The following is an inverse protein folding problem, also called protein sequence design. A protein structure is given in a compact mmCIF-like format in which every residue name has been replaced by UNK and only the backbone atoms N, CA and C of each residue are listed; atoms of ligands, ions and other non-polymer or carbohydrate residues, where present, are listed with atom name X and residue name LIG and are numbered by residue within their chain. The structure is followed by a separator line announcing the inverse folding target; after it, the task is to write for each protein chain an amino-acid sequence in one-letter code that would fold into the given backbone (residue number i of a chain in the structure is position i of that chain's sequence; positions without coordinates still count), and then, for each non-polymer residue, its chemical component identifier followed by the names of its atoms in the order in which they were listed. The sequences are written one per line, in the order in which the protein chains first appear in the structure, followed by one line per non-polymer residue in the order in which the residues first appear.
data_IF_286200345705
#
_entry.id   IF_286200345705
#
_cell.length_a   1.000
_cell.length_b   1.000
_cell.length_c   1.000
_cell.angle_alpha   90.00
_cell.angle_beta   90.00
_cell.angle_gamma   90.00
#
_symmetry.space_group_name_H-M   'P 1'
#
loop_
_entity.id
_entity.type
_entity.pdbx_description
1 polymer ?
#
# COMPACT_ATOMS: atom_id res chain seq x y z
N UNK A 1 38.36 -16.49 17.07
CA UNK A 1 38.02 -17.92 18.34
C UNK A 1 37.45 -17.09 19.04
N UNK A 2 36.05 -17.97 19.44
CA UNK A 2 34.93 -18.10 20.70
C UNK A 2 33.90 -16.38 20.02
N UNK A 3 33.17 -16.90 19.52
CA UNK A 3 31.32 -16.64 19.85
C UNK A 3 30.61 -17.19 21.21
N UNK A 4 30.53 -16.09 21.70
CA UNK A 4 29.55 -17.06 22.91
C UNK A 4 28.12 -16.73 22.20
N UNK A 5 27.31 -17.26 22.29
CA UNK A 5 25.87 -17.67 22.00
C UNK A 5 25.42 -17.54 23.16
N UNK A 6 24.04 -16.50 23.47
CA UNK A 6 23.25 -16.68 24.39
C UNK A 6 21.87 -17.09 23.84
N UNK A 7 21.22 -18.04 24.39
CA UNK A 7 19.74 -18.87 24.75
C UNK A 7 19.23 -18.01 24.97
N UNK A 8 18.27 -17.37 24.73
CA UNK A 8 17.15 -16.82 25.86
C UNK A 8 15.92 -17.67 25.84
N UNK A 9 14.87 -18.39 27.06
CA UNK A 9 14.23 -19.43 27.21
C UNK A 9 12.82 -18.62 27.53
N UNK A 10 12.07 -18.90 25.91
CA UNK A 10 10.59 -18.18 26.23
C UNK A 10 9.99 -19.10 27.03
N UNK A 11 9.50 -18.56 28.40
CA UNK A 11 7.92 -19.13 28.82
C UNK A 11 6.80 -18.92 28.16
N UNK A 12 6.58 -19.92 28.01
CA UNK A 12 4.80 -20.21 27.39
C UNK A 12 3.69 -20.45 28.48
N UNK A 13 2.99 -19.28 28.51
CA UNK A 13 2.30 -19.24 29.79
C UNK A 13 0.43 -19.81 28.65
N UNK A 14 -0.15 -20.67 29.05
CA UNK A 14 -1.51 -21.08 28.83
C UNK A 14 -2.29 -20.78 29.75
N UNK A 15 -3.56 -20.09 28.78
CA UNK A 15 -4.60 -19.87 28.58
C UNK A 15 -5.58 -20.64 28.52
N UNK A 16 -6.67 -21.16 29.24
CA UNK A 16 -7.32 -22.16 29.44
C UNK A 16 -8.73 -21.90 28.94
N UNK A 17 -9.52 -22.66 28.16
CA UNK A 17 -10.64 -22.79 27.35
C UNK A 17 -11.94 -23.05 28.56
N UNK A 18 -12.83 -22.35 29.09
CA UNK A 18 -13.85 -22.44 29.22
C UNK A 18 -15.21 -21.73 28.44
N UNK A 19 -16.14 -22.48 28.20
CA UNK A 19 -17.71 -21.66 28.52
C UNK A 19 -18.29 -22.27 26.83
N UNK A 20 -18.93 -23.56 27.12
CA UNK A 20 -19.95 -23.84 26.44
C UNK A 20 -21.40 -23.49 27.17
N UNK A 21 -22.23 -22.95 26.20
CA UNK A 21 -23.99 -22.55 27.08
C UNK A 21 -24.41 -23.35 25.96
N UNK A 22 -25.29 -24.38 25.81
CA UNK A 22 -26.16 -25.14 25.81
C UNK A 22 -27.86 -23.93 25.75
N UNK A 23 -28.15 -23.78 24.60
CA UNK A 23 -30.05 -23.43 24.70
C UNK A 23 -30.61 -23.70 23.49
N UNK A 24 -31.37 -24.94 23.66
CA UNK A 24 -32.25 -25.65 23.18
C UNK A 24 -33.76 -24.89 23.56
N UNK A 25 -34.94 -25.54 22.77
CA UNK A 25 -35.91 -24.88 23.19
C UNK A 25 -36.73 -23.84 22.56
N UNK A 26 -37.75 -23.60 21.11
CA UNK A 26 -38.67 -24.69 20.71
C UNK A 26 -39.65 -24.27 19.38
N UNK A 27 -39.72 -25.17 18.78
CA UNK A 27 -40.38 -25.21 17.92
C UNK A 27 -41.84 -25.20 18.21
N UNK A 28 -43.15 -24.37 17.26
CA UNK A 28 -44.48 -24.38 17.41
C UNK A 28 -44.93 -23.47 16.02
N UNK A 29 -45.11 -24.90 15.24
CA UNK A 29 -45.90 -24.71 14.02
C UNK A 29 -47.68 -24.36 13.75
N UNK A 30 -47.72 -23.94 12.96
CA UNK A 30 -49.31 -23.77 12.22
C UNK A 30 -48.94 -22.63 11.61
N UNK A 31 -49.53 -23.20 9.82
CA UNK A 31 -50.06 -23.49 9.43
C UNK A 31 -51.04 -22.18 8.93
N UNK A 32 -51.38 -22.21 7.37
CA UNK A 32 -52.32 -21.93 6.17
C UNK A 32 -52.25 -21.95 5.02
N UNK A 33 -52.82 -22.94 4.30
CA UNK A 33 -53.04 -22.65 2.85
C UNK A 33 -53.41 -21.43 2.41
N UNK A 34 -53.31 -20.55 1.41
CA UNK A 34 -54.17 -20.82 0.26
C UNK A 34 -53.32 -20.75 -1.40
N UNK A 35 -54.32 -21.24 -1.79
CA UNK A 35 -54.14 -21.44 -3.38
C UNK A 35 -54.63 -20.44 -4.37
N UNK A 36 -54.76 -20.29 -5.81
CA UNK A 36 -55.60 -19.78 -6.74
C UNK A 36 -54.73 -18.19 -7.38
N UNK A 37 -53.99 -18.62 -8.05
CA UNK A 37 -55.02 -18.04 -9.90
C UNK A 37 -54.27 -17.90 -10.78
N UNK A 38 -53.67 -18.87 -11.90
CA UNK A 38 -53.82 -18.33 -12.83
C UNK A 38 -54.42 -17.39 -13.79
N UNK A 39 -53.28 -16.73 -14.75
CA UNK A 39 -54.06 -16.01 -15.52
C UNK A 39 -52.70 -16.32 -17.05
N UNK A 40 -53.25 -16.80 -17.64
CA UNK A 40 -52.89 -16.82 -19.14
C UNK A 40 -53.55 -15.93 -20.50
N UNK A 41 -52.60 -15.24 -20.54
CA UNK A 41 -52.94 -14.47 -22.20
C UNK A 41 -52.00 -14.40 -22.80
N UNK A 42 -52.29 -15.34 -24.07
CA UNK A 42 -51.29 -15.27 -25.71
C UNK A 42 -51.46 -14.08 -26.28
N UNK A 43 -50.93 -13.90 -27.59
CA UNK A 43 -50.98 -13.31 -28.84
C UNK A 43 -50.12 -11.31 -28.73
N UNK A 44 -49.24 -11.41 -29.61
CA UNK A 44 -48.88 -11.82 -30.93
C UNK A 44 -47.88 -11.55 -31.85
N UNK A 45 -47.39 -11.77 -32.52
CA UNK A 45 -45.94 -11.58 -33.54
C UNK A 45 -46.03 -10.73 -34.02
N UNK A 46 -44.55 -9.55 -34.68
CA UNK A 46 -44.44 -9.26 -35.83
C UNK A 46 -43.37 -8.55 -35.64
N UNK A 47 -42.34 -8.45 -36.48
CA UNK A 47 -41.55 -8.04 -37.71
C UNK A 47 -40.88 -6.51 -37.41
N UNK A 48 -39.50 -6.73 -37.41
CA UNK A 48 -38.56 -6.04 -38.40
C UNK A 48 -37.87 -4.55 -37.82
N UNK A 49 -36.61 -5.02 -37.60
CA UNK A 49 -35.48 -3.95 -37.85
C UNK A 49 -35.56 -2.35 -38.16
N UNK A 50 -34.82 -1.86 -36.90
CA UNK A 50 -33.86 -0.62 -38.01
C UNK A 50 -32.98 -0.15 -36.86
N UNK A 51 -32.16 0.37 -37.94
CA UNK A 51 -30.96 0.54 -37.05
C UNK A 51 -30.83 1.82 -36.27
N UNK A 52 -29.96 2.10 -35.12
CA UNK A 52 -30.19 3.08 -34.70
C UNK A 52 -27.74 3.35 -33.54
N UNK A 53 -27.39 3.98 -34.31
CA UNK A 53 -26.01 4.34 -33.79
C UNK A 53 -26.39 5.03 -32.48
N UNK A 54 -26.12 4.56 -31.35
CA UNK A 54 -25.91 5.67 -30.17
C UNK A 54 -24.73 5.93 -29.82
N UNK A 55 -23.83 7.32 -29.47
CA UNK A 55 -22.51 7.52 -29.67
C UNK A 55 -22.02 7.21 -28.30
N UNK A 56 -21.15 6.60 -27.72
CA UNK A 56 -20.29 7.35 -26.08
C UNK A 56 -20.25 8.36 -25.63
N UNK A 57 -20.65 8.47 -24.83
CA UNK A 57 -20.85 9.90 -24.08
C UNK A 57 -19.41 10.11 -23.34
N UNK A 58 -18.42 10.56 -23.89
CA UNK A 58 -17.00 11.24 -23.48
C UNK A 58 -16.77 11.41 -21.68
N UNK A 59 -16.14 10.36 -21.11
CA UNK A 59 -15.49 10.61 -19.75
C UNK A 59 -14.75 11.97 -19.56
N UNK A 60 -14.79 12.93 -18.90
CA UNK A 60 -13.86 13.54 -18.57
C UNK A 60 -12.68 13.89 -18.18
N UNK A 61 -12.25 14.39 -19.48
CA UNK A 61 -10.79 14.39 -19.33
C UNK A 61 -10.57 15.38 -18.26
N UNK A 62 -9.87 15.69 -17.73
CA UNK A 62 -9.47 16.75 -16.60
C UNK A 62 -8.03 17.43 -17.33
N UNK A 63 -8.49 18.34 -18.37
CA UNK A 63 -7.03 19.17 -18.97
C UNK A 63 -6.91 20.05 -18.41
N UNK A 64 -5.87 20.33 -17.68
CA UNK A 64 -5.01 22.01 -17.46
C UNK A 64 -4.43 21.94 -18.75
N UNK A 65 -4.42 23.37 -19.27
CA UNK A 65 -3.70 23.95 -20.04
C UNK A 65 -2.25 24.53 -19.97
N UNK A 66 -1.49 24.18 -20.57
CA UNK A 66 -0.07 24.66 -20.33
C UNK A 66 -0.13 25.99 -21.45
N UNK A 67 0.14 27.04 -21.24
CA UNK A 67 0.45 28.08 -21.62
C UNK A 67 2.32 28.00 -22.41
N UNK A 68 2.33 27.85 -23.25
CA UNK A 68 3.56 27.81 -24.44
C UNK A 68 4.01 28.81 -24.59
N UNK A 69 4.58 29.68 -23.77
CA UNK A 69 4.78 31.44 -24.16
C UNK A 69 6.22 31.20 -25.38
N UNK A 70 5.94 31.50 -26.71
CA UNK A 70 6.93 31.57 -27.69
C UNK A 70 7.60 32.75 -27.26
N UNK A 71 9.55 33.11 -27.12
CA UNK A 71 9.33 34.12 -26.89
C UNK A 71 10.07 34.92 -28.41
N UNK A 72 9.91 35.69 -29.19
CA UNK A 72 10.14 36.48 -29.93
C UNK A 72 11.47 37.63 -29.34
N UNK A 73 12.53 37.87 -29.96
CA UNK A 73 13.38 38.65 -30.04
C UNK A 73 13.07 39.91 -30.53
N UNK A 74 12.94 40.69 -29.94
CA UNK A 74 13.32 42.10 -30.23
C UNK A 74 14.57 42.96 -29.70
N UNK A 75 15.09 43.26 -29.86
CA UNK A 75 16.76 44.49 -29.87
C UNK A 75 16.02 45.38 -29.82
N UNK A 76 17.06 46.58 -28.57
CA UNK A 76 16.41 48.00 -28.28
C UNK A 76 17.29 48.02 -27.42
N UNK A 77 17.94 49.05 -27.76
CA UNK A 77 19.58 49.62 -26.94
C UNK A 77 19.48 50.74 -25.52
N UNK A 78 20.11 50.70 -24.48
CA UNK A 78 19.72 51.33 -23.37
C UNK A 78 20.09 53.09 -23.25
N UNK A 79 19.73 54.01 -22.03
CA UNK A 79 19.90 54.93 -21.52
C UNK A 79 20.22 54.26 -20.35
N UNK A 80 21.86 55.20 -20.39
CA UNK A 80 22.76 55.54 -19.10
C UNK A 80 21.93 56.41 -17.97
N UNK A 81 21.17 56.26 -16.97
CA UNK A 81 21.32 57.01 -15.81
C UNK A 81 22.20 56.50 -14.71
N UNK A 82 22.71 56.99 -13.46
CA UNK A 82 23.62 57.16 -12.78
C UNK A 82 22.65 58.04 -10.93
N UNK A 83 23.09 57.20 -9.92
CA UNK A 83 23.10 58.41 -8.97
C UNK A 83 23.19 57.09 -7.60
N UNK A 84 24.52 56.95 -6.78
CA UNK A 84 24.54 57.45 -5.73
C UNK A 84 24.30 57.48 -4.28
N UNK A 85 24.45 57.13 -3.37
CA UNK A 85 24.69 57.13 -1.94
C UNK A 85 24.03 56.26 -1.32
N UNK A 86 23.26 55.82 0.18
CA UNK A 86 24.35 55.82 1.29
C UNK A 86 24.14 55.61 2.22
N UNK A 87 24.74 55.33 3.14
CA UNK A 87 24.01 55.18 4.72
C UNK A 87 23.94 53.98 5.48
N UNK A 88 24.74 53.22 5.97
CA UNK A 88 24.92 53.54 7.65
C UNK A 88 23.41 53.16 8.45
N UNK A 89 23.60 52.14 9.56
CA UNK A 89 22.99 52.02 10.95
C UNK A 89 23.55 50.78 11.15
N UNK A 90 24.49 51.04 12.22
CA UNK A 90 24.97 50.21 13.33
C UNK A 90 24.30 50.16 14.79
N UNK A 91 23.65 49.13 15.44
CA UNK A 91 23.52 48.55 16.58
C UNK A 91 24.02 47.15 17.39
N UNK A 92 24.64 47.67 18.15
CA UNK A 92 24.91 46.58 19.14
C UNK A 92 24.19 46.85 20.14
N UNK A 93 23.41 45.87 21.02
CA UNK A 93 23.67 45.70 22.34
C UNK A 93 23.48 44.01 22.75
N UNK A 94 24.23 43.64 23.80
CA UNK A 94 23.96 42.28 24.36
C UNK A 94 23.79 42.57 25.55
N UNK A 95 23.42 41.02 26.63
CA UNK A 95 23.52 40.89 27.75
C UNK A 95 22.58 39.62 28.14
N UNK A 96 23.46 38.41 27.83
CA UNK A 96 23.92 37.50 29.31
C UNK A 96 23.00 37.30 30.57
N UNK A 97 22.35 36.02 30.22
CA UNK A 97 22.22 35.25 31.80
C UNK A 97 22.52 33.55 31.83
N UNK A 98 23.36 33.25 32.00
CA UNK A 98 23.12 31.89 32.62
C UNK A 98 22.47 30.50 33.43
N UNK A 99 23.38 29.28 33.12
CA UNK A 99 23.83 28.63 33.31
C UNK A 99 22.68 27.98 34.24
N UNK A 100 22.84 26.95 34.70
CA UNK A 100 22.29 25.58 35.71
C UNK A 100 22.16 24.96 35.71
N UNK A 101 22.87 23.34 35.70
CA UNK A 101 22.37 21.94 35.46
C UNK A 101 21.47 20.99 36.82
N UNK A 102 21.23 20.20 36.15
CA UNK A 102 20.49 19.57 37.66
C UNK A 102 20.45 17.57 37.43
N UNK A 103 20.72 16.97 38.46
CA UNK A 103 21.92 15.69 38.61
C UNK A 103 20.61 15.09 38.80
N UNK A 104 19.82 13.57 38.84
CA UNK A 104 19.32 12.71 39.45
C UNK A 104 19.28 11.50 39.54
N UNK A 105 20.71 10.76 39.22
CA UNK A 105 20.44 9.62 40.04
C UNK A 105 19.53 8.44 40.11
N UNK A 106 20.36 6.96 40.07
CA UNK A 106 20.07 6.05 39.66
C UNK A 106 19.39 5.02 40.62
N UNK A 107 18.49 3.95 40.51
CA UNK A 107 18.42 3.31 41.49
C UNK A 107 18.19 1.95 40.73
N UNK A 108 19.29 1.14 40.71
CA UNK A 108 19.55 -0.38 40.60
C UNK A 108 18.12 -1.44 41.82
N UNK A 109 17.91 -2.09 41.27
CA UNK A 109 17.42 -3.42 42.30
C UNK A 109 17.59 -4.35 42.06
N UNK A 110 18.78 -4.77 42.16
CA UNK A 110 19.01 -6.51 42.27
C UNK A 110 18.39 -7.33 43.22
N UNK A 111 17.46 -8.48 42.31
CA UNK A 111 16.94 -9.22 43.50
C UNK A 111 17.58 -10.71 42.56
N UNK A 112 18.77 -11.66 44.10
CA UNK A 112 18.92 -12.89 44.17
C UNK A 112 17.99 -13.55 43.94
N UNK A 113 17.98 -14.75 43.17
CA UNK A 113 17.40 -16.36 43.39
C UNK A 113 18.08 -16.83 42.86
N UNK A 114 17.65 -18.06 44.09
CA UNK A 114 19.16 -19.33 44.08
C UNK A 114 18.13 -20.42 43.56
N UNK A 115 18.14 -21.44 42.62
CA UNK A 115 17.83 -22.85 42.66
C UNK A 115 18.35 -23.56 41.63
N UNK A 116 19.41 -24.75 42.69
CA UNK A 116 19.68 -25.97 42.22
C UNK A 116 19.50 -26.65 41.33
N UNK A 117 20.73 -27.11 40.93
CA UNK A 117 21.22 -28.44 40.07
C UNK A 117 20.37 -29.68 40.13
N UNK A 118 19.82 -30.18 39.08
CA UNK A 118 19.68 -31.36 39.10
C UNK A 118 20.24 -32.04 37.57
N UNK A 119 21.27 -32.95 37.34
CA UNK A 119 22.07 -33.69 36.25
C UNK A 119 20.95 -35.07 36.58
N UNK A 120 20.72 -35.57 34.92
CA UNK A 120 20.39 -36.33 34.51
C UNK A 120 21.12 -36.87 33.51
N UNK A 121 22.12 -37.18 33.44
CA UNK A 121 22.44 -37.84 32.04
C UNK A 121 21.91 -39.35 31.36
N UNK A 122 21.68 -39.63 30.84
CA UNK A 122 21.39 -40.80 29.96
C UNK A 122 21.65 -41.17 28.67
N UNK A 123 22.81 -41.56 28.15
CA UNK A 123 23.35 -42.39 27.56
C UNK A 123 23.04 -43.56 26.51
N UNK A 124 22.66 -43.62 25.44
CA UNK A 124 22.57 -44.75 24.56
C UNK A 124 22.26 -44.58 23.06
N UNK A 125 22.95 -46.01 22.54
CA UNK A 125 24.64 -45.78 21.97
C UNK A 125 23.28 -46.55 20.64
N UNK A 126 23.56 -46.17 19.40
CA UNK A 126 23.44 -46.92 18.26
C UNK A 126 22.27 -47.89 18.03
N UNK A 127 21.64 -47.88 16.77
CA UNK A 127 21.63 -49.19 15.86
C UNK A 127 21.15 -48.27 14.26
N UNK A 128 21.89 -48.29 13.57
CA UNK A 128 22.12 -48.50 11.95
C UNK A 128 20.88 -49.54 11.73
N UNK A 129 19.74 -48.97 11.13
CA UNK A 129 19.06 -50.27 10.24
C UNK A 129 18.65 -49.11 8.42
N UNK A 130 18.78 -48.92 7.64
CA UNK A 130 18.59 -48.17 6.37
C UNK A 130 17.22 -49.80 5.78
N UNK A 131 16.33 -48.22 5.68
CA UNK A 131 15.02 -48.95 5.12
C UNK A 131 14.17 -47.48 4.29
N UNK A 132 14.47 -47.59 2.98
CA UNK A 132 14.27 -46.96 2.30
C UNK A 132 12.73 -46.69 2.08
N UNK A 133 12.16 -45.85 2.67
CA UNK A 133 10.64 -45.25 2.35
C UNK A 133 10.81 -43.95 2.97
N UNK A 134 10.59 -43.14 1.09
CA UNK A 134 10.28 -41.76 1.14
C UNK A 134 9.00 -41.85 1.71
N UNK A 135 8.77 -41.40 2.46
CA UNK A 135 7.81 -41.04 3.82
C UNK A 135 8.16 -39.23 3.45
N UNK A 136 6.88 -38.82 2.38
CA UNK A 136 6.82 -37.70 2.22
C UNK A 136 6.23 -36.75 3.69
N UNK A 137 7.26 -36.09 4.90
CA UNK A 137 6.42 -35.76 6.26
C UNK A 137 6.88 -34.22 5.81
N UNK A 138 5.62 -33.96 4.62
CA UNK A 138 5.16 -32.41 5.21
C UNK A 138 4.20 -32.89 6.28
N UNK A 139 5.08 -32.99 7.42
CA UNK A 139 4.54 -32.10 8.53
C UNK A 139 4.23 -30.90 8.80
N UNK A 140 3.03 -30.85 8.11
CA UNK A 140 1.83 -29.60 7.94
C UNK A 140 1.74 -28.84 9.55
N UNK A 141 2.92 -28.27 9.83
CA UNK A 141 2.62 -27.51 10.98
C UNK A 141 1.64 -26.40 10.23
N UNK A 142 0.44 -26.24 11.29
CA UNK A 142 -0.34 -25.19 10.76
C UNK A 142 0.11 -24.13 10.42
N UNK A 143 0.01 -23.52 9.17
CA UNK A 143 0.51 -22.19 8.62
C UNK A 143 0.19 -21.45 9.86
N UNK A 144 1.07 -20.45 10.69
CA UNK A 144 0.84 -19.37 11.66
C UNK A 144 -0.65 -18.55 11.25
N UNK A 145 -1.26 -18.11 12.16
CA UNK A 145 -1.96 -17.03 11.92
C UNK A 145 -1.08 -16.12 11.00
N UNK A 146 -2.08 -15.54 10.22
CA UNK A 146 -1.52 -14.56 9.03
C UNK A 146 -0.40 -15.33 7.95
N UNK A 147 -0.18 -16.81 7.62
CA UNK A 147 0.68 -17.06 6.82
C UNK A 147 0.52 -16.49 5.42
N UNK A 148 1.27 -16.48 4.16
CA UNK A 148 1.29 -16.14 3.24
C UNK A 148 0.64 -17.72 2.64
N UNK A 149 -0.67 -17.36 1.98
CA UNK A 149 -0.89 -18.45 1.22
C UNK A 149 -0.15 -19.09 -0.33
N UNK A 150 0.00 -20.62 -0.50
CA UNK A 150 0.14 -20.77 -1.75
C UNK A 150 -0.63 -20.89 -2.74
N UNK A 151 -1.14 -20.07 -3.31
CA UNK A 151 -1.90 -19.72 -4.41
C UNK A 151 -1.07 -19.28 -5.94
N UNK A 152 -2.10 -19.91 -6.97
CA UNK A 152 -1.80 -19.95 -8.26
C UNK A 152 -0.79 -18.76 -8.59
N UNK A 153 -1.54 -17.66 -8.48
CA UNK A 153 -0.49 -16.41 -9.01
C UNK A 153 0.66 -15.71 -7.61
N UNK A 154 1.72 -16.04 -7.73
CA UNK A 154 2.54 -15.92 -5.98
C UNK A 154 2.30 -14.42 -5.79
N UNK A 155 2.61 -14.20 -4.43
CA UNK A 155 2.30 -13.14 -3.77
C UNK A 155 3.46 -12.39 -3.52
N UNK A 156 5.10 -13.26 -3.74
CA UNK A 156 6.47 -13.06 -3.63
C UNK A 156 7.29 -12.40 -4.93
N UNK A 157 7.17 -12.75 -5.73
CA UNK A 157 8.02 -12.51 -7.26
C UNK A 157 7.02 -11.47 -8.14
N UNK A 158 6.68 -10.36 -7.45
CA UNK A 158 6.55 -8.92 -8.24
C UNK A 158 5.30 -8.04 -7.59
N UNK A 159 5.21 -7.13 -8.60
CA UNK A 159 4.53 -5.93 -7.87
C UNK A 159 3.02 -6.03 -9.04
N UNK A 160 2.06 -5.95 -8.45
CA UNK A 160 0.28 -6.00 -8.75
C UNK A 160 0.63 -4.26 -9.50
N UNK A 161 0.29 -4.47 -10.50
CA UNK A 161 -0.16 -2.99 -10.64
C UNK A 161 -2.08 -2.49 -11.78
N UNK A 162 -1.87 -1.88 -11.60
CA UNK A 162 -3.49 -1.58 -11.94
C UNK A 162 -3.80 -0.29 -13.31
N UNK A 163 -4.12 -0.53 -13.96
CA UNK A 163 -4.72 0.15 -15.17
C UNK A 163 -5.79 1.17 -14.71
N UNK A 164 -5.99 2.51 -15.32
CA UNK A 164 -7.13 3.27 -15.18
C UNK A 164 -8.43 2.55 -15.54
N UNK A 165 -8.52 1.88 -16.07
CA UNK A 165 -9.60 0.67 -17.30
C UNK A 165 -9.61 -0.38 -16.73
N UNK A 166 -9.61 -0.60 -15.71
CA UNK A 166 -9.76 -2.42 -15.13
C UNK A 166 -9.41 -3.12 -15.68
N UNK A 167 -7.93 -3.12 -15.87
CA UNK A 167 -6.87 -4.13 -15.73
C UNK A 167 -5.82 -4.47 -14.86
N UNK A 168 -5.75 -5.57 -14.07
CA UNK A 168 -5.23 -6.13 -13.63
C UNK A 168 -3.99 -6.91 -13.92
N UNK A 169 -2.43 -6.14 -13.57
CA UNK A 169 -1.03 -6.92 -14.39
C UNK A 169 -0.16 -7.27 -13.27
N UNK A 170 0.61 -8.32 -13.47
CA UNK A 170 1.71 -8.36 -12.75
C UNK A 170 3.22 -7.97 -13.23
N UNK A 171 3.72 -6.83 -13.17
CA UNK A 171 4.82 -6.36 -12.87
C UNK A 171 6.06 -7.47 -12.16
N UNK A 172 7.03 -8.36 -12.87
CA UNK A 172 8.67 -8.48 -12.52
C UNK A 172 9.16 -7.78 -12.55
N UNK A 173 10.08 -7.49 -11.37
CA UNK A 173 11.58 -6.21 -11.42
C UNK A 173 12.34 -6.85 -12.06
N UNK A 174 12.74 -7.74 -11.74
CA UNK A 174 13.68 -9.15 -12.26
C UNK A 174 14.20 -9.13 -13.66
N UNK A 175 12.82 -9.07 -14.38
CA UNK A 175 13.04 -9.06 -15.83
C UNK A 175 12.31 -8.21 -16.58
N UNK A 176 12.37 -6.70 -15.57
CA UNK A 176 11.83 -5.77 -16.72
C UNK A 176 10.13 -5.71 -17.00
N UNK A 177 9.79 -6.73 -17.09
CA UNK A 177 8.43 -7.66 -17.85
C UNK A 177 6.79 -7.23 -16.74
N UNK A 178 5.57 -7.36 -17.54
CA UNK A 178 4.74 -7.52 -17.68
C UNK A 178 3.55 -8.32 -18.10
N UNK A 179 2.57 -8.67 -17.36
CA UNK A 179 1.82 -10.23 -17.32
C UNK A 179 0.37 -10.16 -17.33
N UNK A 180 -0.68 -9.60 -18.26
CA UNK A 180 -1.77 -9.34 -17.79
C UNK A 180 -2.24 -10.95 -16.76
N UNK A 181 -3.06 -10.27 -15.86
CA UNK A 181 -3.76 -11.26 -15.24
C UNK A 181 -5.35 -11.09 -15.59
N UNK A 182 -6.00 -10.25 -15.75
CA UNK A 182 -7.15 -10.14 -16.68
C UNK A 182 -7.79 -8.64 -16.52
N UNK A 183 -8.92 -8.31 -17.02
CA UNK A 183 -9.99 -7.41 -16.89
C UNK A 183 -10.78 -7.71 -16.10
N UNK A 184 -11.55 -7.32 -15.61
CA UNK A 184 -12.36 -7.04 -14.39
C UNK A 184 -13.92 -5.80 -14.35
N UNK A 185 -14.60 -6.41 -14.05
CA UNK A 185 -16.08 -5.44 -14.07
C UNK A 185 -16.89 -5.73 -12.77
N UNK A 186 -16.65 -4.83 -12.05
CA UNK A 186 -17.21 -5.38 -10.36
C UNK A 186 -18.60 -4.23 -10.36
N UNK A 187 -19.77 -4.84 -10.55
CA UNK A 187 -20.89 -4.64 -10.78
C UNK A 187 -21.29 -3.25 -12.17
N UNK A 188 -20.36 -3.27 -12.74
CA UNK A 188 -20.45 -2.14 -14.28
C UNK A 188 -19.29 -1.04 -13.84
N UNK A 189 -18.08 -1.04 -12.47
CA UNK A 189 -17.29 0.05 -12.51
C UNK A 189 -16.11 -0.37 -13.09
N UNK A 190 -15.88 0.32 -14.28
CA UNK A 190 -14.51 0.32 -14.58
C UNK A 190 -13.29 1.71 -14.77
N UNK A 191 -13.90 2.46 -13.98
CA UNK A 191 -12.78 3.61 -13.67
C UNK A 191 -12.13 3.57 -12.22
N UNK A 192 -11.15 3.30 -12.18
CA UNK A 192 -10.41 2.83 -11.03
C UNK A 192 -9.02 4.21 -10.70
N UNK A 193 -9.15 3.93 -9.06
CA UNK A 193 -7.92 5.42 -8.81
C UNK A 193 -6.76 4.54 -7.77
N UNK A 194 -6.78 3.56 -6.83
CA UNK A 194 -5.58 3.40 -5.75
C UNK A 194 -5.94 2.10 -5.93
N UNK A 195 -4.59 1.35 -5.74
CA UNK A 195 -4.81 -0.21 -5.55
C UNK A 195 -4.28 -0.37 -4.16
N UNK A 196 -4.38 -1.13 -2.88
CA UNK A 196 -3.60 -2.06 -2.23
C UNK A 196 -3.52 -3.55 -2.23
N UNK A 197 -2.91 -4.35 -2.46
CA UNK A 197 -3.09 -6.35 -2.27
C UNK A 197 -2.67 -6.78 -0.79
N UNK A 198 -3.83 -7.58 -0.24
CA UNK A 198 -3.31 -7.94 0.75
C UNK A 198 -2.56 -10.06 0.40
N UNK A 199 -2.90 -9.80 2.16
CA UNK A 199 -1.70 -11.21 2.29
C UNK A 199 -2.76 -12.52 1.41
N UNK A 200 -3.54 -12.70 1.53
CA UNK A 200 -4.84 -13.44 0.88
C UNK A 200 -4.79 -13.71 -0.81
N UNK A 201 -4.00 -12.55 -1.27
CA UNK A 201 -4.58 -12.80 -2.62
C UNK A 201 -5.40 -11.72 -3.42
N UNK A 202 -5.96 -10.78 -2.66
CA UNK A 202 -7.07 -9.98 -3.35
C UNK A 202 -6.31 -8.30 -3.31
N UNK A 203 -6.62 -8.31 -4.48
CA UNK A 203 -6.70 -6.61 -4.75
C UNK A 203 -7.93 -5.58 -4.56
N UNK A 204 -7.21 -4.92 -3.62
CA UNK A 204 -8.96 -3.78 -2.82
C UNK A 204 -8.41 -2.66 -3.66
N UNK A 205 -9.17 -2.61 -4.54
CA UNK A 205 -9.25 -1.36 -5.67
C UNK A 205 -10.39 -0.19 -5.56
N UNK A 206 -9.91 0.69 -5.43
CA UNK A 206 -10.35 1.95 -5.27
C UNK A 206 -11.50 2.49 -6.54
N UNK A 207 -12.37 2.88 -6.60
CA UNK A 207 -13.03 3.57 -7.76
C UNK A 207 -13.32 5.04 -7.86
N UNK A 208 -13.50 5.81 -9.12
CA UNK A 208 -14.05 6.66 -9.46
C UNK A 208 -15.55 7.01 -9.87
N UNK A 209 -15.90 5.70 -9.73
CA UNK A 209 -17.82 6.07 -9.70
C UNK A 209 -18.05 4.31 -9.46
N UNK A 210 -18.65 4.40 -8.33
CA UNK A 210 -19.00 5.48 -7.29
C UNK A 210 -17.66 5.64 -6.55
N UNK A 211 -17.48 7.58 -6.47
CA UNK A 211 -16.22 7.80 -5.49
C UNK A 211 -15.74 7.28 -4.64
N UNK A 212 -14.63 6.65 -4.75
CA UNK A 212 -14.55 6.29 -3.30
C UNK A 212 -14.74 4.64 -2.82
N UNK A 213 -15.89 4.19 -4.09
CA UNK A 213 -15.96 2.89 -3.41
C UNK A 213 -14.80 1.82 -3.73
N UNK A 214 -14.71 0.84 -2.62
CA UNK A 214 -13.74 -0.23 -2.29
C UNK A 214 -14.03 -1.82 -2.83
N UNK A 215 -13.58 -2.25 -3.70
CA UNK A 215 -13.97 -4.07 -4.01
C UNK A 215 -12.66 -4.79 -3.63
N UNK A 216 -13.03 -6.16 -3.45
CA UNK A 216 -11.72 -6.62 -3.60
C UNK A 216 -11.79 -7.80 -5.16
N UNK A 217 -10.89 -7.58 -5.06
CA UNK A 217 -10.60 -8.47 -6.45
C UNK A 217 -9.53 -10.12 -6.56
N UNK A 218 -9.63 -11.12 -7.24
CA UNK A 218 -9.14 -12.16 -6.46
C UNK A 218 -7.82 -12.38 -8.28
N UNK A 219 -6.71 -12.00 -7.14
CA UNK A 219 -5.71 -11.62 -8.25
C UNK A 219 -4.84 -13.23 -8.90
N UNK A 220 -6.24 -14.06 -8.57
CA UNK A 220 -5.87 -15.40 -9.69
C UNK A 220 -7.12 -15.68 -10.47
N UNK A 221 -8.24 -15.00 -10.29
CA UNK A 221 -9.19 -15.07 -11.44
C UNK A 221 -10.12 -13.14 -10.88
N UNK A 222 -9.49 -12.61 -11.55
CA UNK A 222 -9.61 -10.91 -11.96
C UNK A 222 -11.04 -10.77 -11.84
N UNK A 223 -12.06 -11.36 -12.89
CA UNK A 223 -12.94 -11.38 -13.19
C UNK A 223 -14.28 -11.77 -11.49
N UNK A 224 -13.55 -12.14 -10.91
CA UNK A 224 -14.22 -12.78 -9.68
C UNK A 224 -14.16 -11.08 -8.74
N UNK A 225 -15.09 -10.51 -8.69
CA UNK A 225 -14.88 -9.19 -7.87
C UNK A 225 -15.94 -9.58 -6.34
N UNK A 226 -15.14 -9.28 -5.04
CA UNK A 226 -16.35 -9.26 -4.09
C UNK A 226 -16.31 -7.74 -3.38
N UNK A 227 -17.66 -7.05 -3.26
CA UNK A 227 -18.22 -6.11 -2.44
C UNK A 227 -17.99 -6.88 -0.84
N UNK A 228 -17.30 -5.47 -0.29
CA UNK A 228 -17.01 -6.04 1.21
C UNK A 228 -17.84 -5.25 2.23
N UNK A 229 -18.35 -4.47 1.12
CA UNK A 229 -19.48 -3.46 2.66
C UNK A 229 -18.75 -2.27 2.36
N UNK A 230 -17.82 -1.78 1.78
CA UNK A 230 -16.70 -0.79 2.41
C UNK A 230 -17.56 0.20 1.63
N UNK A 231 -18.14 1.18 3.05
CA UNK A 231 -19.01 2.65 2.83
C UNK A 231 -17.99 3.73 2.56
N UNK A 232 -18.16 4.21 1.49
CA UNK A 232 -17.23 5.78 1.15
C UNK A 232 -17.49 6.59 1.97
N UNK A 233 -16.39 7.92 2.08
CA UNK A 233 -16.77 8.62 2.29
C UNK A 233 -17.05 9.19 4.07
N UNK A 234 -16.43 8.11 4.55
CA UNK A 234 -15.57 8.18 5.78
C UNK A 234 -15.33 9.10 6.58
N UNK A 235 -15.56 9.77 7.61
CA UNK A 235 -14.97 10.90 8.31
C UNK A 235 -14.68 12.15 6.87
N UNK A 236 -14.99 11.97 5.59
CA UNK A 236 -14.93 13.32 5.14
C UNK A 236 -13.91 12.85 3.79
N UNK A 237 -13.53 11.51 4.29
CA UNK A 237 -12.70 11.02 3.30
C UNK A 237 -12.92 10.37 2.27
N UNK A 238 -12.80 10.79 0.77
CA UNK A 238 -13.51 10.17 -0.54
C UNK A 238 -12.48 9.30 -1.20
N UNK A 239 -11.25 9.82 -1.13
CA UNK A 239 -10.27 9.16 -1.87
C UNK A 239 -8.67 8.95 -0.84
N UNK A 240 -8.16 8.08 -1.24
CA UNK A 240 -6.65 7.91 -0.62
C UNK A 240 -5.93 6.76 -1.65
N UNK A 241 -4.66 6.96 -1.50
CA UNK A 241 -3.62 6.24 -1.77
C UNK A 241 -3.31 5.15 -0.62
N UNK A 242 -3.48 3.86 -1.30
CA UNK A 242 -3.28 2.41 -0.11
C UNK A 242 -2.44 1.42 -0.11
N UNK A 243 -2.34 0.99 1.01
CA UNK A 243 -1.36 -0.15 0.76
C UNK A 243 -1.69 -1.05 2.21
N UNK A 244 -1.45 -2.15 1.88
CA UNK A 244 -1.37 -3.05 3.11
C UNK A 244 -0.01 -3.25 3.61
N UNK A 245 0.33 -3.09 5.48
CA UNK A 245 1.35 -3.17 5.64
C UNK A 245 1.12 -4.07 6.98
N UNK A 246 2.43 -5.06 7.17
CA UNK A 246 2.54 -6.30 8.22
C UNK A 246 2.41 -5.38 9.35
N UNK A 247 1.85 -5.70 10.69
CA UNK A 247 2.28 -5.44 11.80
C UNK A 247 3.54 -5.42 12.53
N UNK A 248 4.36 -5.95 11.96
CA UNK A 248 5.74 -6.35 12.35
C UNK A 248 6.15 -7.53 11.41
N UNK A 249 7.64 -7.53 11.56
CA UNK A 249 8.40 -8.92 10.70
C UNK A 249 7.98 -9.81 12.27
N UNK A 250 7.43 -9.90 13.13
CA UNK A 250 7.67 -11.04 14.08
C UNK A 250 5.48 -11.20 13.90
N UNK A 251 4.56 -10.37 13.59
CA UNK A 251 3.51 -10.11 14.03
C UNK A 251 3.30 -9.82 11.98
N UNK A 252 2.86 -10.55 11.25
CA UNK A 252 2.97 -10.82 9.98
C UNK A 252 1.85 -10.15 9.54
N UNK A 253 0.27 -10.26 10.04
CA UNK A 253 -0.92 -9.83 10.01
C UNK A 253 -1.37 -8.03 9.45
N UNK A 254 -1.32 -7.97 8.72
CA UNK A 254 -1.87 -6.73 7.98
C UNK A 254 -2.62 -5.81 8.03
N UNK A 255 -2.68 -4.49 7.88
CA UNK A 255 -3.44 -3.39 8.25
C UNK A 255 -3.87 -2.59 6.85
N UNK A 256 -4.59 -2.11 6.39
CA UNK A 256 -4.49 -0.91 4.96
C UNK A 256 -4.26 0.23 5.76
N UNK A 257 -2.54 1.44 5.02
CA UNK A 257 -3.05 2.48 5.49
C UNK A 257 -3.00 3.67 4.32
N UNK A 258 -3.28 4.48 4.56
CA UNK A 258 -3.95 5.64 3.12
C UNK A 258 -3.03 7.04 3.42
N UNK A 259 -3.40 7.74 2.54
CA UNK A 259 -3.57 9.14 2.42
C UNK A 259 -4.02 9.61 1.61
N UNK A 260 -4.73 10.28 2.58
CA UNK A 260 -5.88 11.14 1.73
C UNK A 260 -5.84 12.18 0.46
N UNK A 261 -6.97 12.08 -0.67
CA UNK A 261 -7.02 13.18 -1.64
C UNK A 261 -8.20 13.72 -1.37
N UNK A 262 -8.47 14.89 -1.83
CA UNK A 262 -9.84 16.13 -1.57
C UNK A 262 -10.48 15.24 -2.92
N UNK A 263 -9.93 14.55 -4.06
CA UNK A 263 -10.59 14.77 -4.89
C UNK A 263 -10.55 16.16 -6.11
N UNK A 264 -9.96 16.97 -5.73
CA UNK A 264 -10.09 18.13 -6.33
C UNK A 264 -8.97 18.92 -6.82
N UNK A 265 -9.03 18.89 -8.02
CA UNK A 265 -7.19 19.71 -8.90
C UNK A 265 -6.37 18.74 -9.19
N UNK A 266 -5.14 19.49 -8.97
CA UNK A 266 -3.90 18.53 -8.64
C UNK A 266 -3.27 18.16 -7.43
N UNK A 267 -2.74 16.76 -7.00
CA UNK A 267 -1.90 17.13 -6.48
C UNK A 267 -1.47 18.25 -5.79
N UNK A 268 -1.06 18.45 -4.70
CA UNK A 268 -0.39 19.65 -3.79
C UNK A 268 0.47 19.14 -1.90
N UNK A 269 0.94 20.30 -1.83
CA UNK A 269 1.65 20.20 -1.01
C UNK A 269 1.68 21.51 -0.25
N UNK A 270 1.12 21.32 1.23
CA UNK A 270 0.61 22.17 2.04
C UNK A 270 0.75 21.97 3.93
N UNK A 271 0.97 22.23 4.28
CA UNK A 271 0.45 22.15 5.83
C UNK A 271 -0.67 21.73 6.80
N UNK A 272 -0.81 20.12 6.98
CA UNK A 272 -1.98 19.95 7.13
C UNK A 272 -3.09 19.35 5.60
N UNK A 273 -2.56 19.41 4.91
CA UNK A 273 -3.69 19.65 3.70
C UNK A 273 -4.38 18.29 3.61
N UNK A 274 -3.76 16.78 4.07
CA UNK A 274 -4.15 15.72 3.55
C UNK A 274 -4.33 15.20 5.55
N UNK A 275 -4.53 13.81 5.30
CA UNK A 275 -4.22 12.64 6.64
C UNK A 275 -3.67 11.36 6.35
N UNK A 276 -2.73 11.01 6.90
CA UNK A 276 -2.49 9.60 6.97
C UNK A 276 -3.38 9.14 8.20
N UNK A 277 -3.76 7.52 7.52
CA UNK A 277 -4.93 6.73 8.37
C UNK A 277 -4.26 5.42 7.91
N UNK A 278 -5.44 4.61 8.92
CA UNK A 278 -5.60 3.34 8.43
C UNK A 278 -7.39 2.73 8.23
N UNK A 279 -7.24 2.29 7.54
CA UNK A 279 -8.24 1.08 7.39
C UNK A 279 -8.61 -0.45 7.92
N UNK A 280 -8.93 -0.88 9.03
CA UNK A 280 -9.32 -1.85 9.91
C UNK A 280 -9.82 -2.93 8.26
N UNK A 281 -9.34 -3.95 7.52
CA UNK A 281 -9.79 -5.26 6.48
C UNK A 281 -11.05 -5.98 7.30
N UNK A 282 -11.45 -5.46 8.66
CA UNK A 282 -12.46 -6.29 8.98
C UNK A 282 -13.52 -5.68 9.10
N UNK A 283 -13.31 -4.29 9.82
CA UNK A 283 -14.57 -3.66 10.56
C UNK A 283 -14.72 -2.64 8.98
N UNK A 284 -13.74 -2.12 8.53
CA UNK A 284 -14.02 -1.79 7.46
C UNK A 284 -14.04 -0.12 7.46
N UNK A 285 -13.80 0.51 8.68
CA UNK A 285 -13.88 1.71 9.08
C UNK A 285 -12.10 2.69 9.16
N UNK A 286 -12.31 3.91 8.80
CA UNK A 286 -10.93 4.33 8.77
C UNK A 286 -10.97 4.80 10.16
N UNK A 287 -9.64 5.13 10.70
CA UNK A 287 -8.95 5.84 11.59
C UNK A 287 -7.79 6.72 11.13
N UNK A 288 -8.32 8.18 11.50
CA UNK A 288 -7.45 8.88 11.28
C UNK A 288 -6.05 9.14 12.17
N UNK A 289 -4.95 8.63 11.90
CA UNK A 289 -3.81 8.73 12.58
C UNK A 289 -2.97 9.98 13.21
N UNK A 290 -2.98 11.12 11.86
CA UNK A 290 -2.21 12.40 11.66
C UNK A 290 -2.86 13.09 10.46
N UNK A 291 -2.56 14.13 10.62
CA UNK A 291 -2.38 15.01 9.13
C UNK A 291 -0.84 14.93 8.91
N UNK A 292 -1.43 15.22 6.73
CA UNK A 292 -0.27 15.46 6.48
C UNK A 292 0.10 16.59 5.79
N UNK A 293 0.98 16.63 5.07
CA UNK A 293 1.38 17.55 4.27
C UNK A 293 1.19 17.87 2.76
N UNK A 294 0.49 16.56 2.43
CA UNK A 294 0.21 16.02 1.48
C UNK A 294 -1.32 16.06 0.62
N UNK A 295 -1.73 16.56 0.09
CA UNK A 295 -3.54 16.72 -0.80
C UNK A 295 -3.07 15.42 -1.80
N UNK A 296 -3.10 14.09 -1.43
CA UNK A 296 -2.64 13.28 -2.31
C UNK A 296 -1.47 12.56 -2.30
N UNK A 297 -0.92 11.66 -1.92
CA UNK A 297 0.18 10.50 -1.97
C UNK A 297 -0.20 8.66 -2.44
N UNK A 298 0.48 8.29 -2.72
CA UNK A 298 0.39 7.21 -3.03
C UNK A 298 0.99 6.27 -1.76
N UNK A 299 0.70 5.28 -1.25
CA UNK A 299 1.26 4.57 -0.34
C UNK A 299 1.82 2.83 -0.55
N UNK A 300 2.87 2.54 0.03
CA UNK A 300 3.62 1.19 -0.23
C UNK A 300 3.68 1.22 1.42
N UNK A 301 3.75 -0.18 1.63
CA UNK A 301 3.69 -1.25 2.85
C UNK A 301 5.37 -2.09 2.61
N UNK A 302 5.62 -2.84 3.94
CA UNK A 302 6.70 -4.07 3.79
C UNK A 302 6.24 -4.87 4.87
N UNK A 303 6.34 -6.38 4.70
CA UNK A 303 6.60 -7.36 5.30
C UNK A 303 6.94 -7.15 6.80
N UNK A 304 8.48 -6.25 6.42
CA UNK A 304 8.62 -6.00 8.03
C UNK A 304 8.17 -4.43 8.96
N UNK A 305 6.98 -4.19 8.44
CA UNK A 305 6.16 -3.26 9.19
C UNK A 305 6.36 -1.62 8.62
N UNK A 306 7.12 -1.20 7.41
CA UNK A 306 7.47 -0.21 7.30
C UNK A 306 6.25 0.31 6.41
N UNK A 307 5.85 1.82 6.59
CA UNK A 307 5.00 2.46 5.75
C UNK A 307 5.86 3.74 4.85
N UNK A 308 5.58 3.64 3.51
CA UNK A 308 5.94 4.98 2.54
C UNK A 308 4.93 5.85 2.08
N UNK A 309 5.18 6.55 1.80
CA UNK A 309 3.87 7.82 1.13
C UNK A 309 4.83 8.40 0.30
N UNK A 310 4.73 8.28 -1.19
CA UNK A 310 4.75 9.04 -2.56
C UNK A 310 4.23 10.18 -2.61
N UNK A 311 4.77 11.12 -3.23
CA UNK A 311 3.84 12.78 -3.12
C UNK A 311 4.93 13.84 -3.20
N UNK A 312 4.04 15.03 -2.81
CA UNK A 312 4.72 16.83 -2.75
C UNK A 312 5.44 17.15 -3.55
N UNK A 313 5.82 18.41 -3.53
CA UNK A 313 6.19 18.94 -4.87
C UNK A 313 7.49 20.39 -4.33
N UNK A 314 8.81 19.44 -4.86
CA UNK A 314 9.04 18.93 -5.48
C UNK A 314 8.48 17.43 -4.69
N UNK A 315 8.72 16.24 -5.64
CA UNK A 315 7.98 14.60 -5.46
C UNK A 315 9.07 14.06 -4.17
N UNK A 316 8.54 13.19 -3.08
CA UNK A 316 9.65 12.91 -2.27
C UNK A 316 8.99 11.27 -1.38
N UNK A 317 10.17 10.32 -1.45
CA UNK A 317 9.21 9.21 -0.81
C UNK A 317 10.00 9.35 0.44
N UNK A 318 8.74 9.05 1.76
CA UNK A 318 8.21 9.59 3.20
C UNK A 318 8.30 8.37 4.01
N UNK A 319 9.25 7.91 4.70
CA UNK A 319 8.64 6.62 5.95
C UNK A 319 8.12 7.14 6.58
N UNK A 320 6.93 6.91 7.36
CA UNK A 320 6.29 7.21 8.90
C UNK A 320 5.94 6.08 9.49
N UNK A 321 6.22 6.63 11.21
CA UNK A 321 5.55 6.28 11.70
C UNK A 321 3.85 5.60 12.10
N UNK A 322 4.06 4.21 11.53
CA UNK A 322 2.49 3.80 11.59
C UNK A 322 1.51 4.27 12.98
N UNK A 323 2.16 4.63 13.74
CA UNK A 323 1.52 4.53 14.88
C UNK A 323 0.82 6.30 15.37
N UNK A 324 1.58 6.89 14.83
CA UNK A 324 1.87 8.69 14.98
C UNK A 324 1.94 9.57 13.84
N UNK A 325 2.36 8.48 12.54
CA UNK A 325 1.95 9.03 11.73
C UNK A 325 3.16 10.36 11.35
N UNK A 326 4.15 10.64 12.52
CA UNK A 326 5.06 11.09 12.52
C UNK A 326 6.66 10.73 11.11
N UNK A 327 7.04 11.53 10.42
CA UNK A 327 7.74 11.30 9.26
C UNK A 327 9.11 10.90 9.76
N UNK A 328 9.37 9.73 9.78
CA UNK A 328 10.64 8.83 10.08
C UNK A 328 11.97 9.48 9.13
N UNK A 329 11.60 9.55 7.73
CA UNK A 329 12.84 9.17 6.86
C UNK A 329 12.26 10.22 6.12
N UNK A 330 12.85 10.71 4.77
CA UNK A 330 12.59 12.11 3.52
C UNK A 330 13.65 11.91 3.08
N UNK A 331 13.54 10.84 1.73
CA UNK A 331 14.42 10.80 0.30
C UNK A 331 13.84 11.62 -0.50
N UNK A 332 14.62 12.68 -1.08
CA UNK A 332 13.86 13.63 -2.54
C UNK A 332 14.34 12.80 -3.62
N UNK A 333 13.15 13.10 -3.96
CA UNK A 333 13.26 12.10 -5.70
C UNK A 333 13.39 12.95 -6.75
N UNK A 334 14.93 13.69 -6.99
CA UNK A 334 15.13 14.46 -8.19
C UNK A 334 14.89 14.20 -9.09
N UNK A 335 14.00 14.83 -9.97
CA UNK A 335 13.85 14.75 -11.42
C UNK A 335 12.38 13.85 -11.72
N UNK A 336 12.29 13.29 -10.44
CA UNK A 336 10.91 12.02 -10.65
C UNK A 336 9.32 13.60 -10.62
N UNK A 337 8.43 13.78 -12.04
CA UNK A 337 7.28 14.40 -11.83
C UNK A 337 6.57 13.45 -11.04
N UNK A 338 5.22 14.36 -10.18
CA UNK A 338 4.22 13.69 -10.24
C UNK A 338 3.37 13.90 -11.23
N UNK A 339 2.74 12.90 -12.01
CA UNK A 339 1.77 12.89 -13.26
C UNK A 339 0.94 13.00 -12.77
N UNK A 340 -0.27 12.94 -13.97
CA UNK A 340 -1.75 12.85 -13.41
C UNK A 340 -2.25 10.84 -12.92
N UNK A 341 -1.30 10.87 -13.45
CA UNK A 341 -1.65 8.96 -12.98
C UNK A 341 -0.15 9.11 -12.74
N UNK A 342 0.08 7.82 -11.07
CA UNK A 342 1.24 8.04 -10.38
C UNK A 342 1.09 6.72 -9.34
N UNK A 343 1.62 5.79 -9.30
CA UNK A 343 1.80 4.60 -8.16
C UNK A 343 2.85 4.06 -8.04
N UNK A 344 3.16 3.39 -6.82
CA UNK A 344 4.55 2.90 -6.79
C UNK A 344 4.32 1.80 -5.79
N UNK A 345 5.80 1.07 -5.46
CA UNK A 345 5.71 -0.23 -4.71
C UNK A 345 6.74 -0.19 -4.27
N UNK A 346 7.18 -0.74 -3.16
CA UNK A 346 8.61 -1.48 -2.52
C UNK A 346 8.19 -3.10 -3.27
N UNK A 347 9.61 -3.17 -3.22
CA UNK A 347 9.49 -4.75 -3.75
C UNK A 347 11.00 -4.90 -3.60
N UNK A 348 11.67 -5.96 -2.48
CA UNK A 348 12.90 -6.30 -2.63
C UNK A 348 13.84 -5.91 -1.95
N UNK A 349 13.71 -4.75 -1.36
CA UNK A 349 14.47 -3.65 -0.96
C UNK A 349 14.32 -2.34 -1.66
N UNK A 350 13.60 -2.20 -2.80
CA UNK A 350 13.87 -1.30 -3.56
C UNK A 350 12.64 -0.53 -3.87
N UNK A 351 12.74 0.42 -4.48
CA UNK A 351 11.29 1.35 -4.29
C UNK A 351 11.25 1.25 -6.46
N UNK A 352 10.16 0.72 -6.82
CA UNK A 352 9.53 0.85 -8.60
C UNK A 352 8.54 1.72 -8.48
N UNK A 353 8.46 3.07 -9.27
CA UNK A 353 7.69 4.15 -9.44
C UNK A 353 7.30 3.87 -10.76
N UNK A 354 6.02 4.25 -11.27
CA UNK A 354 5.10 4.41 -12.08
C UNK A 354 4.49 5.47 -12.36
N UNK A 355 4.86 6.12 -13.72
CA UNK A 355 4.83 7.68 -13.58
C UNK A 355 4.29 8.03 -14.93
N UNK A 356 3.47 8.38 -15.80
CA UNK A 356 3.00 8.99 -16.81
C UNK A 356 4.55 8.74 -18.33
N UNK A 357 5.08 8.23 -18.98
CA UNK A 357 5.52 8.18 -19.55
C UNK A 357 5.47 9.35 -20.76
N UNK A 358 6.28 9.74 -21.61
CA UNK A 358 6.29 10.84 -22.97
C UNK A 358 5.24 10.57 -23.63
N UNK A 359 4.41 9.32 -23.39
CA UNK A 359 2.74 9.10 -24.04
C UNK A 359 1.81 9.11 -22.64
N UNK A 360 1.19 10.23 -22.92
CA UNK A 360 0.59 9.90 -21.39
C UNK A 360 -0.67 9.02 -21.28
N UNK A 361 -1.03 8.11 -22.72
CA UNK A 361 -2.08 6.34 -22.36
C UNK A 361 -0.91 5.63 -21.81
N UNK A 362 0.27 5.61 -21.48
CA UNK A 362 1.00 4.37 -20.76
C UNK A 362 2.42 4.90 -19.70
N UNK A 363 2.28 4.25 -18.68
CA UNK A 363 3.45 4.72 -17.69
C UNK A 363 4.96 3.99 -18.22
N UNK A 364 5.90 4.99 -17.47
CA UNK A 364 6.83 4.53 -17.44
C UNK A 364 7.39 3.68 -16.03
N UNK A 365 8.41 3.16 -15.83
CA UNK A 365 8.92 2.21 -14.75
C UNK A 365 10.19 2.91 -14.03
N UNK A 366 10.76 3.62 -12.95
CA UNK A 366 11.50 3.95 -12.49
C UNK A 366 11.88 3.49 -11.47
N UNK A 367 13.58 2.89 -11.03
CA UNK A 367 13.60 1.78 -10.18
C UNK A 367 14.59 2.81 -9.05
N UNK A 368 14.29 2.89 -7.49
CA UNK A 368 15.29 3.01 -6.90
C UNK A 368 15.94 2.06 -6.09
N UNK A 369 17.37 2.09 -6.15
CA UNK A 369 18.16 1.13 -5.42
C UNK A 369 18.27 2.02 -4.34
N UNK A 370 17.44 1.15 -3.58
CA UNK A 370 17.32 1.95 -2.19
C UNK A 370 17.84 1.49 -0.55
N UNK A 371 17.92 -0.06 -1.09
CA UNK A 371 18.89 -0.98 -0.43
C UNK A 371 20.57 -0.71 -0.42
N UNK A 372 20.75 -0.31 -1.78
CA UNK A 372 22.42 -0.20 -1.99
C UNK A 372 22.85 -1.74 -2.34
N UNK A 373 22.08 -2.52 -3.03
CA UNK A 373 22.34 -3.77 -3.52
C UNK A 373 23.43 -3.44 -4.11
N UNK A 374 24.02 -2.97 -5.24
CA UNK A 374 25.00 -2.80 -5.86
C UNK A 374 26.28 -2.49 -5.03
N UNK A 375 25.86 -1.63 -3.69
CA UNK A 375 27.54 -1.54 -2.63
C UNK A 375 28.37 -0.67 -3.69
N UNK A 376 27.65 0.72 -4.36
CA UNK A 376 28.19 1.82 -4.29
C UNK A 376 28.06 2.44 -3.82
N UNK A 377 27.26 2.84 -2.58
CA UNK A 377 27.05 3.72 -1.70
C UNK A 377 25.84 4.81 -2.03
N UNK A 378 25.20 4.37 -3.03
CA UNK A 378 24.36 5.84 -3.70
C UNK A 378 23.09 5.03 -3.74
N UNK A 379 22.05 5.63 -3.26
CA UNK A 379 20.86 5.07 -3.66
C UNK A 379 20.39 6.09 -5.29
N UNK A 380 20.36 5.18 -6.46
CA UNK A 380 20.34 5.17 -7.21
C UNK A 380 18.89 5.49 -8.46
N UNK A 381 18.22 6.42 -8.88
CA UNK A 381 16.61 6.72 -9.32
C UNK A 381 17.05 6.11 -11.00
N UNK A 382 16.69 5.45 -11.17
CA UNK A 382 17.10 5.04 -12.85
C UNK A 382 15.78 4.59 -13.88
N UNK A 383 15.14 5.37 -15.18
CA UNK A 383 14.08 4.63 -15.83
C UNK A 383 15.04 3.27 -16.12
N UNK A 384 13.97 2.33 -15.59
CA UNK A 384 14.46 0.81 -16.00
C UNK A 384 13.40 0.56 -17.50
N UNK A 385 12.11 0.91 -17.72
CA UNK A 385 11.27 0.99 -18.60
C UNK A 385 10.58 1.77 -18.94
N UNK A 386 10.48 3.09 -20.10
CA UNK A 386 9.72 3.59 -20.80
C UNK A 386 8.50 3.79 -21.36
N UNK A 387 7.90 2.36 -21.25
CA UNK A 387 6.49 2.22 -21.77
C UNK A 387 6.24 1.23 -21.42
N UNK A 388 5.39 0.98 -20.15
CA UNK A 388 4.70 -0.02 -19.53
C UNK A 388 3.66 -0.30 -20.59
N UNK A 389 2.43 -1.54 -20.81
CA UNK A 389 1.89 -1.70 -21.85
C UNK A 389 0.47 -0.73 -21.23
N UNK A 390 0.48 -0.54 -20.30
CA UNK A 390 -0.95 0.18 -19.62
C UNK A 390 -0.06 1.84 -18.93
N UNK A 391 -1.40 2.57 -18.96
CA UNK A 391 -1.79 3.52 -18.00
C UNK A 391 -1.81 3.01 -16.65
N UNK A 392 -0.52 2.77 -15.54
CA UNK A 392 -1.08 2.60 -13.94
C UNK A 392 -1.24 3.89 -13.29
N UNK A 393 -2.08 3.47 -12.16
CA UNK A 393 -2.93 4.28 -11.38
C UNK A 393 -2.79 3.86 -10.12
N UNK A 394 -2.92 2.49 -10.23
CA UNK A 394 -2.31 2.20 -9.03
C UNK A 394 -1.04 0.83 -8.87
N UNK A 395 -0.35 0.49 -7.39
CA UNK A 395 0.56 -0.31 -7.23
C UNK A 395 0.67 -1.11 -6.30
N UNK A 396 0.60 -2.01 -5.85
CA UNK A 396 0.45 -2.88 -4.78
C UNK A 396 1.30 -3.75 -4.67
N UNK A 397 1.65 -4.65 -3.37
CA UNK A 397 2.50 -5.59 -3.11
C UNK A 397 1.52 -5.98 -1.64
N UNK A 398 1.67 -7.64 -1.66
CA UNK A 398 1.30 -8.34 -0.98
C UNK A 398 2.52 -8.00 0.48
N UNK A 399 2.00 -8.41 1.51
CA UNK A 399 2.88 -8.12 2.78
C UNK A 399 3.59 -9.38 2.49
N UNK A 400 3.55 -10.48 1.94
CA UNK A 400 4.33 -11.87 1.55
C UNK A 400 5.52 -11.28 0.63
N UNK A 401 5.28 -10.06 -0.08
CA UNK A 401 6.82 -9.71 -0.91
C UNK A 401 8.07 -9.82 0.12
N UNK A 402 8.75 -9.75 -0.93
CA UNK A 402 10.31 -9.93 -0.11
C UNK A 402 10.66 -8.57 0.45
N UNK A 403 10.76 -8.48 1.58
CA UNK A 403 11.47 -6.77 2.01
C UNK A 403 12.97 -6.27 2.54
N UNK A 404 13.46 -7.68 1.94
CA UNK A 404 15.17 -7.38 2.42
C UNK A 404 15.53 -7.70 0.36
N UNK A 405 16.52 -7.25 0.12
CA UNK A 405 17.56 -8.15 -0.86
C UNK A 405 17.29 -9.19 -1.09
N UNK A 406 17.15 -9.96 -2.46
CA UNK A 406 16.77 -11.25 -2.83
C UNK A 406 18.25 -11.97 -3.87
#
# INVERSE_FOLDING_TARGET
MNRTAWALAVVLVGCGDDGGVTGAITDNGTGSNTDVTTTDTTTTTHGASMSATEEPTVGGTMGQTESQGTSEDTTTTPPTSTTTESMTGTTTMGVDTTTGPDTTTTTDTTTTDTTTTTDTTTTSTSTTDDTSTTTDSTTGEDPGPCACPDIEVPLDDGIFVLSDDSELWKYYPETNSFTMLGSFNCGGMTSTFSMAVDRLGFAWVMFNTPAGEIWKIDVTDPNNCIDPGYNPNQQGIGYFGMAFVSNSQFDQCDRMYGNSFDGFGGFSEGPGIGDFLSVDPDSLLIDIISPTDFNGAEMTGTGDGRVFSFGGVPSKLVERDKLTGAVVDTFPLQNLPLTNAFAFAFFGGDFYFFTESANPLVSKVTHLDYDDSDMDGQQQLTTINNNAPIRIVGAGVSTCAPFAPM
#
